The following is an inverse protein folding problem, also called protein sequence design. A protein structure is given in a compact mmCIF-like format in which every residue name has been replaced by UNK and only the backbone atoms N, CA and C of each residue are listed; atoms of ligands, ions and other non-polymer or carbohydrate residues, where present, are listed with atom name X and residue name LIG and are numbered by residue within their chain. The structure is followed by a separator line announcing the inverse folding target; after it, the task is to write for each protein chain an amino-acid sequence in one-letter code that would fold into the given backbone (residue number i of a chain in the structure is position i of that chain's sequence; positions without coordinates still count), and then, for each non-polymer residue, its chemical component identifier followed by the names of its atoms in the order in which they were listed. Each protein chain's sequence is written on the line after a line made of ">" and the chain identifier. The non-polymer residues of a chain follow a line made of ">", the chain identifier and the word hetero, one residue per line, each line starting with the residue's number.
data_IF_031162243294
#
_entry.id   IF_031162243294
#
_cell.length_a   1.000
_cell.length_b   1.000
_cell.length_c   1.000
_cell.angle_alpha   90.00
_cell.angle_beta   90.00
_cell.angle_gamma   90.00
#
_symmetry.space_group_name_H-M   'P 1'
#
loop_
_entity.id
_entity.type
_entity.pdbx_description
1 polymer ?
#
# COMPACT_ATOMS: atom_id res chain seq x y z
N UNK A 1 -59.38 15.93 12.87
CA UNK A 1 -59.07 15.95 11.11
C UNK A 1 -57.16 15.80 11.26
N UNK A 2 -56.83 15.06 11.27
CA UNK A 2 -55.38 15.32 11.08
C UNK A 2 -54.96 14.75 9.62
N UNK A 3 -54.00 15.97 8.78
CA UNK A 3 -53.66 15.21 7.55
C UNK A 3 -52.12 14.72 7.55
N UNK A 4 -51.85 13.56 6.70
CA UNK A 4 -50.70 12.91 6.50
C UNK A 4 -49.09 14.02 6.19
N UNK A 5 -48.64 13.51 6.58
CA UNK A 5 -47.46 14.05 5.95
C UNK A 5 -47.01 13.44 4.62
N UNK A 6 -47.58 13.96 3.86
CA UNK A 6 -47.44 13.76 2.31
C UNK A 6 -45.45 13.33 2.23
N UNK A 7 -45.33 11.81 1.89
CA UNK A 7 -44.34 11.67 1.38
C UNK A 7 -43.57 12.46 0.72
N UNK A 8 -41.95 12.69 0.78
CA UNK A 8 -41.00 13.49 -0.02
C UNK A 8 -40.77 12.31 -1.17
N UNK A 9 -41.20 12.46 -2.27
CA UNK A 9 -41.37 11.85 -3.54
C UNK A 9 -39.74 12.10 -3.83
N UNK A 10 -38.87 10.84 -3.48
CA UNK A 10 -37.56 10.92 -4.55
C UNK A 10 -37.92 11.18 -5.85
N UNK A 11 -38.04 11.64 -6.61
CA UNK A 11 -38.14 12.56 -7.56
C UNK A 11 -36.33 12.34 -8.31
N UNK A 12 -35.63 11.55 -7.99
CA UNK A 12 -34.30 12.12 -8.81
C UNK A 12 -34.79 11.56 -10.16
N UNK A 13 -33.72 13.38 -10.72
CA UNK A 13 -33.84 14.03 -12.22
C UNK A 13 -33.19 13.07 -12.79
N UNK A 14 -33.68 12.08 -13.94
CA UNK A 14 -32.82 11.76 -15.10
C UNK A 14 -31.15 11.65 -15.31
N UNK A 15 -30.70 13.38 -15.05
CA UNK A 15 -29.74 13.56 -14.76
C UNK A 15 -28.74 12.95 -13.43
N UNK A 16 -29.59 12.54 -12.47
CA UNK A 16 -28.63 12.49 -11.49
C UNK A 16 -28.79 10.86 -11.12
N UNK A 17 -29.72 10.19 -12.02
CA UNK A 17 -29.29 8.78 -12.41
C UNK A 17 -28.44 8.49 -13.01
N UNK A 18 -28.09 9.52 -14.45
CA UNK A 18 -27.04 9.29 -15.19
C UNK A 18 -25.23 9.78 -14.38
N UNK A 19 -25.73 10.70 -13.36
CA UNK A 19 -24.27 10.71 -12.81
C UNK A 19 -24.02 9.42 -11.88
N UNK A 20 -25.07 9.28 -11.10
CA UNK A 20 -25.25 8.02 -9.81
C UNK A 20 -24.21 6.59 -10.99
N UNK A 21 -24.40 6.16 -11.85
CA UNK A 21 -23.93 4.96 -13.02
C UNK A 21 -22.79 5.63 -13.35
N UNK A 22 -22.55 6.44 -13.46
CA UNK A 22 -21.08 7.07 -13.94
C UNK A 22 -20.05 6.68 -12.53
N UNK A 23 -20.58 7.26 -11.79
CA UNK A 23 -20.03 7.24 -9.98
C UNK A 23 -19.38 5.65 -10.12
N UNK A 24 -21.00 4.65 -10.25
CA UNK A 24 -20.47 3.62 -10.13
C UNK A 24 -19.42 2.91 -10.99
N UNK A 25 -19.57 3.12 -11.87
CA UNK A 25 -18.59 2.49 -12.69
C UNK A 25 -16.87 3.22 -12.86
N UNK A 26 -16.96 4.25 -12.23
CA UNK A 26 -15.16 5.22 -11.41
C UNK A 26 -15.03 4.09 -10.78
N UNK A 27 -16.33 3.87 -9.38
CA UNK A 27 -15.77 2.82 -8.54
C UNK A 27 -15.39 1.52 -8.62
N UNK A 28 -16.21 1.20 -9.47
CA UNK A 28 -15.66 -0.31 -10.08
C UNK A 28 -14.28 -0.35 -10.39
N UNK A 29 -14.02 0.57 -11.32
CA UNK A 29 -13.02 0.55 -11.86
C UNK A 29 -11.83 1.28 -10.85
N UNK A 30 -12.27 1.71 -9.51
CA UNK A 30 -11.02 1.62 -8.46
C UNK A 30 -10.68 0.63 -7.81
N UNK A 31 -11.95 0.19 -7.35
CA UNK A 31 -11.62 -1.04 -6.48
C UNK A 31 -10.81 -2.43 -7.27
N UNK A 32 -11.24 -2.43 -8.42
CA UNK A 32 -10.34 -3.27 -9.67
C UNK A 32 -8.46 -2.55 -9.10
N UNK A 33 -7.98 -1.27 -9.68
CA UNK A 33 -6.83 -0.98 -9.42
C UNK A 33 -6.25 -1.34 -7.74
N UNK A 34 -6.90 -1.23 -7.26
CA UNK A 34 -6.73 -1.23 -5.27
C UNK A 34 -6.57 -3.19 -4.84
N UNK A 35 -7.19 -3.83 -5.74
CA UNK A 35 -7.09 -5.23 -5.98
C UNK A 35 -5.64 -5.44 -6.32
N UNK A 36 -5.52 -4.70 -7.66
CA UNK A 36 -3.77 -4.85 -7.85
C UNK A 36 -2.90 -3.92 -7.41
N UNK A 37 -3.04 -2.98 -6.32
CA UNK A 37 -1.90 -2.83 -5.62
C UNK A 37 -2.04 -3.77 -4.28
N UNK A 38 -2.51 -4.08 -3.90
CA UNK A 38 -2.84 -4.99 -3.03
C UNK A 38 -1.89 -6.26 -3.20
N UNK A 39 -2.46 -6.85 -4.22
CA UNK A 39 -1.20 -8.29 -5.07
C UNK A 39 0.03 -7.64 -5.41
N UNK A 40 0.12 -6.54 -5.71
CA UNK A 40 1.60 -6.29 -6.11
C UNK A 40 2.32 -5.80 -4.65
N UNK A 41 1.87 -5.09 -3.55
CA UNK A 41 2.69 -5.21 -2.79
C UNK A 41 2.48 -6.74 -2.30
N UNK A 42 1.70 -7.53 -1.82
CA UNK A 42 2.15 -8.85 -1.38
C UNK A 42 2.95 -9.65 -2.09
N UNK A 43 3.42 -9.52 -2.99
CA UNK A 43 4.52 -9.84 -3.76
C UNK A 43 5.93 -9.22 -3.41
N UNK A 44 5.85 -7.83 -3.32
CA UNK A 44 6.89 -6.85 -3.01
C UNK A 44 7.31 -7.22 -1.58
N UNK A 45 6.35 -7.85 -0.27
CA UNK A 45 6.52 -8.20 0.76
C UNK A 45 7.59 -9.46 0.64
N UNK A 46 6.80 -10.13 0.05
CA UNK A 46 7.57 -11.42 0.09
C UNK A 46 8.91 -11.73 -0.58
N UNK A 47 9.23 -10.93 -1.49
CA UNK A 47 10.50 -10.38 -1.65
C UNK A 47 11.20 -9.78 -0.73
N UNK A 48 10.60 -8.86 -0.01
CA UNK A 48 11.23 -8.22 1.37
C UNK A 48 11.86 -9.01 2.40
N UNK A 49 10.75 -9.80 2.80
CA UNK A 49 11.03 -10.93 4.02
C UNK A 49 12.01 -11.61 3.64
N UNK A 50 12.10 -12.19 2.05
CA UNK A 50 13.41 -13.36 2.06
C UNK A 50 14.49 -12.45 1.97
N UNK A 51 14.69 -11.07 1.41
CA UNK A 51 15.84 -10.18 1.79
C UNK A 51 16.28 -10.25 3.40
N UNK A 52 15.02 -10.19 4.08
CA UNK A 52 15.33 -9.89 5.22
C UNK A 52 15.80 -11.10 5.91
N UNK A 53 15.53 -12.30 5.69
CA UNK A 53 16.16 -13.38 6.43
C UNK A 53 17.66 -13.80 5.63
N UNK A 54 17.80 -13.68 4.34
CA UNK A 54 19.93 -13.12 3.94
C UNK A 54 20.17 -12.58 4.82
N UNK A 55 19.41 -10.82 5.28
CA UNK A 55 20.03 -10.40 6.16
C UNK A 55 20.65 -11.11 7.50
N UNK A 56 19.50 -11.44 7.96
CA UNK A 56 19.43 -12.22 9.30
C UNK A 56 20.71 -13.12 9.47
N UNK A 57 20.41 -13.85 8.43
CA UNK A 57 21.95 -15.25 8.15
C UNK A 57 23.40 -14.56 8.03
N UNK A 58 23.07 -13.98 7.19
CA UNK A 58 25.00 -12.96 7.17
C UNK A 58 24.87 -11.68 8.28
N UNK A 59 24.30 -11.49 9.22
CA UNK A 59 24.28 -10.68 10.38
C UNK A 59 24.24 -9.29 9.76
N UNK A 60 23.58 -8.83 8.50
CA UNK A 60 23.77 -7.70 7.82
C UNK A 60 22.34 -6.78 8.79
N UNK A 61 22.85 -5.60 8.49
CA UNK A 61 21.76 -4.48 9.22
C UNK A 61 20.52 -4.45 8.80
N UNK A 62 19.21 -4.68 9.34
CA UNK A 62 17.76 -4.52 8.53
C UNK A 62 17.72 -3.53 7.57
N UNK A 63 18.20 -2.33 8.23
CA UNK A 63 18.49 -0.85 7.58
C UNK A 63 18.89 -0.45 6.72
N UNK A 64 19.11 0.09 5.40
CA UNK A 64 20.61 0.59 4.16
C UNK A 64 19.99 2.26 3.97
N UNK A 65 21.00 2.85 4.52
CA UNK A 65 19.78 4.46 4.53
C UNK A 65 20.74 4.51 2.50
N UNK A 66 21.60 3.82 2.45
CA UNK A 66 22.31 4.03 0.87
C UNK A 66 21.30 3.49 -0.50
N UNK A 67 20.52 2.25 0.15
CA UNK A 67 19.38 1.75 -0.40
C UNK A 67 18.25 2.55 -0.87
N UNK A 68 17.47 2.80 0.47
CA UNK A 68 16.45 3.03 0.81
C UNK A 68 16.82 4.93 0.09
N UNK A 69 17.39 5.40 -0.24
CA UNK A 69 17.92 6.72 -0.74
C UNK A 69 17.38 6.78 -2.24
N UNK A 70 18.34 5.38 -3.05
CA UNK A 70 18.30 5.65 -3.85
C UNK A 70 17.03 4.63 -4.49
N UNK A 71 16.12 4.22 -3.72
CA UNK A 71 14.74 4.02 -4.35
C UNK A 71 13.79 5.52 -4.07
N UNK A 72 13.74 6.45 -3.29
CA UNK A 72 13.31 7.26 -3.07
C UNK A 72 13.39 8.43 -4.70
N UNK A 73 14.37 8.66 -4.90
CA UNK A 73 15.28 9.19 -6.00
C UNK A 73 14.77 8.29 -7.26
N UNK A 74 14.29 6.99 -7.33
CA UNK A 74 14.23 6.34 -8.37
C UNK A 74 12.83 6.08 -8.43
N UNK A 75 11.80 6.56 -7.34
CA UNK A 75 10.63 7.00 -6.99
C UNK A 75 10.00 7.75 -7.62
N UNK A 76 10.47 9.00 -7.01
CA UNK A 76 10.12 10.31 -7.40
C UNK A 76 10.47 10.40 -9.30
N UNK A 77 11.10 10.25 -9.60
CA UNK A 77 11.12 9.85 -11.23
C UNK A 77 10.23 9.42 -11.90
N UNK A 78 9.72 7.98 -11.52
CA UNK A 78 8.36 7.60 -11.88
C UNK A 78 7.34 8.07 -11.52
N UNK A 79 6.49 8.87 -10.17
CA UNK A 79 5.52 9.81 -10.06
C UNK A 79 5.68 10.62 -10.81
N UNK A 80 6.75 11.23 -11.34
CA UNK A 80 6.79 12.33 -12.23
C UNK A 80 6.33 12.33 -13.70
N UNK A 81 6.88 11.44 -14.46
CA UNK A 81 6.32 10.44 -15.35
C UNK A 81 5.06 9.35 -15.62
N UNK A 82 4.50 9.46 -14.44
CA UNK A 82 3.07 9.27 -14.12
C UNK A 82 1.98 10.15 -14.34
N UNK A 83 2.33 11.23 -14.14
CA UNK A 83 1.94 12.34 -12.98
C UNK A 83 1.16 12.35 -12.30
N UNK A 84 1.55 11.74 -11.06
CA UNK A 84 1.40 11.53 -10.07
C UNK A 84 2.57 12.50 -8.94
N UNK A 85 1.68 13.04 -7.85
CA UNK A 85 2.55 13.84 -6.88
C UNK A 85 3.67 13.17 -6.16
N UNK A 86 4.90 13.53 -6.98
CA UNK A 86 6.24 12.84 -6.33
C UNK A 86 6.08 12.54 -4.54
N UNK A 87 5.73 14.28 -4.17
CA UNK A 87 5.70 13.94 -2.75
C UNK A 87 4.96 12.82 -1.70
N UNK A 88 3.77 12.72 -2.59
CA UNK A 88 2.79 11.13 -2.11
C UNK A 88 3.69 10.36 -2.51
N UNK A 89 4.01 10.14 -3.60
CA UNK A 89 4.53 8.75 -4.12
C UNK A 89 5.86 8.30 -3.26
N UNK A 90 6.82 9.29 -2.36
CA UNK A 90 7.89 9.41 -1.23
C UNK A 90 7.08 9.05 -0.11
N UNK A 91 6.16 9.98 0.51
CA UNK A 91 5.36 9.49 1.55
C UNK A 91 4.77 8.15 1.63
N UNK A 92 4.46 7.34 0.55
CA UNK A 92 4.01 6.02 0.29
C UNK A 92 4.95 5.13 0.79
N UNK A 93 6.31 5.22 0.06
CA UNK A 93 7.41 4.50 0.08
C UNK A 93 8.08 4.26 1.15
N UNK A 94 7.83 5.81 2.04
CA UNK A 94 8.33 5.92 3.24
C UNK A 94 7.67 5.19 4.35
N UNK A 95 6.65 4.81 4.66
CA UNK A 95 5.61 3.89 4.97
C UNK A 95 5.96 2.41 4.38
N UNK A 96 6.24 2.17 3.62
CA UNK A 96 6.24 0.65 2.82
C UNK A 96 7.91 0.12 3.73
N UNK A 97 8.40 1.49 3.33
CA UNK A 97 10.23 0.75 4.04
C UNK A 97 10.39 0.69 5.26
N UNK A 98 9.01 1.38 6.10
CA UNK A 98 9.61 1.61 8.07
C UNK A 98 8.59 0.19 8.06
N UNK A 99 8.11 -0.02 7.44
CA UNK A 99 6.91 -1.53 7.67
C UNK A 99 7.73 -3.20 7.36
N UNK A 100 8.95 -2.86 6.42
CA UNK A 100 9.59 -3.61 5.42
C UNK A 100 11.26 -3.67 6.87
N UNK A 101 11.65 -2.83 7.40
CA UNK A 101 12.44 -2.55 8.44
C UNK A 101 11.96 -3.54 9.57
N UNK A 102 11.07 -3.18 9.64
CA UNK A 102 9.96 -3.66 11.43
C UNK A 102 9.96 -5.02 11.41
N UNK A 103 9.96 -5.48 9.43
CA UNK A 103 10.02 -7.11 9.58
C UNK A 103 11.37 -7.78 9.75
N UNK A 104 12.23 -7.16 9.55
CA UNK A 104 13.35 -8.07 9.34
C UNK A 104 14.16 -7.45 10.39
N UNK A 105 13.79 -6.78 11.43
CA UNK A 105 14.62 -6.92 12.59
C UNK A 105 13.51 -8.12 13.73
N UNK A 106 12.17 -8.37 13.41
CA UNK A 106 11.16 -9.26 14.04
C UNK A 106 12.24 -10.89 13.50
N UNK A 107 12.18 -10.79 12.13
CA UNK A 107 13.20 -11.75 11.69
C UNK A 107 14.56 -12.32 11.58
N UNK A 108 15.18 -11.00 12.50
CA UNK A 108 16.67 -10.87 12.96
C UNK A 108 16.59 -11.57 14.08
N UNK A 109 15.60 -11.12 15.42
CA UNK A 109 15.74 -11.90 16.77
C UNK A 109 14.76 -13.44 16.45
N UNK A 110 14.16 -13.58 15.40
CA UNK A 110 13.44 -15.15 15.37
C UNK A 110 14.77 -15.91 15.23
N UNK A 111 15.65 -14.96 13.96
CA UNK A 111 17.05 -16.28 13.57
C UNK A 111 17.75 -16.43 14.82
N UNK A 112 18.06 -15.33 15.57
CA UNK A 112 18.97 -15.75 16.71
C UNK A 112 18.10 -16.12 18.12
N UNK A 113 17.20 -16.34 17.92
CA UNK A 113 16.05 -16.77 19.16
C UNK A 113 16.02 -18.87 18.97
N UNK A 114 16.21 -19.17 17.08
CA UNK A 114 15.95 -20.45 16.93
C UNK A 114 17.48 -20.97 16.35
N UNK A 115 18.33 -19.95 16.34
CA UNK A 115 19.93 -20.33 16.20
C UNK A 115 20.45 -20.51 17.17
N UNK A 116 20.59 -19.82 18.65
CA UNK A 116 20.45 -20.33 19.51
C UNK A 116 20.93 -22.13 20.42
N UNK A 117 20.60 -22.91 19.21
CA UNK A 117 20.51 -24.24 19.55
C UNK A 117 21.41 -25.37 19.13
N UNK A 118 22.41 -25.61 19.43
CA UNK A 118 23.10 -26.35 19.68
C UNK A 118 24.62 -26.52 20.21
N UNK A 119 25.20 -27.42 20.94
CA UNK A 119 25.92 -27.15 21.99
C UNK A 119 27.18 -26.89 21.31
#
# INVERSE_FOLDING_TARGET
>A
MSAPPTGATDTATPGDAAVRAELSRLRDSIDNIDAAVVHMLAERFKCTQRVGRLKADHKLPPADPAREARQIARLRELAESAKLDPGFAEKLLNFIIAEVIRHHEQIADDVVANGGGTP
#
